data_IF_234127514263
#
_entry.id   IF_234127514263
#
_cell.length_a   1.000
_cell.length_b   1.000
_cell.length_c   1.000
_cell.angle_alpha   90.00
_cell.angle_beta   90.00
_cell.angle_gamma   90.00
#
_symmetry.space_group_name_H-M   'P 1'
#
loop_
_entity.id
_entity.type
_entity.pdbx_description
1 polymer ?
#
# COMPACT_ATOMS: atom_id res chain seq x y z
N UNK A 1 -19.31 -26.47 18.26
CA UNK A 1 -19.32 -26.50 17.05
C UNK A 1 -18.62 -24.68 16.65
N UNK A 2 -18.18 -25.24 16.14
CA UNK A 2 -17.73 -23.34 14.98
C UNK A 2 -18.95 -22.82 14.60
N UNK A 3 -19.82 -22.14 15.24
CA UNK A 3 -21.17 -21.43 14.56
C UNK A 3 -20.96 -20.09 13.87
N UNK A 4 -21.21 -19.97 12.81
CA UNK A 4 -20.30 -18.68 11.82
C UNK A 4 -19.66 -17.72 11.53
N UNK A 5 -18.36 -19.31 11.86
CA UNK A 5 -17.06 -18.80 11.17
C UNK A 5 -16.97 -19.01 9.67
N UNK A 6 -17.33 -17.79 8.65
CA UNK A 6 -17.12 -17.67 7.36
C UNK A 6 -15.58 -17.76 7.21
N UNK A 7 -15.20 -18.58 5.85
CA UNK A 7 -13.67 -18.65 5.53
C UNK A 7 -12.96 -19.91 5.81
N UNK A 8 -11.64 -19.85 5.16
CA UNK A 8 -10.78 -20.55 5.47
C UNK A 8 -9.52 -20.23 6.37
N UNK A 9 -8.97 -20.79 7.64
CA UNK A 9 -8.02 -20.84 8.31
C UNK A 9 -6.81 -20.57 7.34
N UNK A 10 -6.28 -21.81 6.24
CA UNK A 10 -5.44 -22.05 5.78
C UNK A 10 -4.31 -22.24 6.30
N UNK A 11 -4.22 -23.26 7.88
CA UNK A 11 -2.98 -23.44 9.03
C UNK A 11 -2.27 -22.47 9.00
N UNK A 12 -2.65 -20.94 9.05
CA UNK A 12 -2.39 -19.62 9.28
C UNK A 12 -2.55 -18.97 10.67
N UNK A 13 -1.97 -17.97 10.81
CA UNK A 13 -1.93 -16.65 11.66
C UNK A 13 -2.79 -15.57 11.15
N UNK A 14 -3.74 -14.68 11.83
CA UNK A 14 -4.70 -13.74 10.89
C UNK A 14 -3.23 -13.06 10.18
N UNK A 15 -2.38 -12.60 10.57
CA UNK A 15 -1.67 -11.63 9.90
C UNK A 15 -1.16 -12.47 8.97
N UNK A 16 -0.33 -13.42 8.85
CA UNK A 16 0.23 -13.78 7.99
C UNK A 16 -1.21 -14.28 6.92
N UNK A 17 -1.89 -14.68 6.93
CA UNK A 17 -3.31 -14.78 6.14
C UNK A 17 -3.23 -13.71 5.19
N UNK A 18 -3.17 -12.54 6.05
CA UNK A 18 -3.88 -11.04 5.00
C UNK A 18 -2.71 -10.72 4.61
N UNK A 19 -1.60 -10.98 4.86
CA UNK A 19 -0.03 -10.67 4.34
C UNK A 19 0.19 -11.25 3.41
N UNK A 20 -0.53 -12.83 3.15
CA UNK A 20 -0.30 -13.96 1.86
C UNK A 20 -1.53 -13.34 0.74
N UNK A 21 -2.42 -13.29 1.13
CA UNK A 21 -3.59 -12.44 0.52
C UNK A 21 -3.25 -11.35 -0.15
N UNK A 22 -2.84 -10.33 0.45
CA UNK A 22 -1.97 -9.45 -0.02
C UNK A 22 -1.24 -9.48 -1.44
N UNK A 23 -0.17 -10.30 -0.70
CA UNK A 23 0.54 -10.57 -1.62
C UNK A 23 0.10 -11.34 -3.35
N UNK A 24 -0.76 -12.36 -2.86
CA UNK A 24 -1.44 -12.85 -4.30
C UNK A 24 -2.42 -11.80 -4.91
N UNK A 25 -3.37 -11.16 -4.53
CA UNK A 25 -3.98 -10.37 -4.99
C UNK A 25 -2.97 -8.87 -5.84
N UNK A 26 -1.65 -8.34 -5.03
CA UNK A 26 -1.07 -7.83 -5.66
C UNK A 26 -0.25 -8.30 -7.28
N UNK A 27 0.25 -9.59 -7.20
CA UNK A 27 0.38 -10.51 -7.90
C UNK A 27 -0.69 -11.14 -8.80
N UNK A 28 -1.87 -10.87 -8.65
CA UNK A 28 -3.06 -11.55 -9.36
C UNK A 28 -3.39 -9.89 -10.62
N UNK A 29 -2.97 -8.86 -9.92
CA UNK A 29 -3.46 -7.80 -10.49
C UNK A 29 -2.17 -7.39 -11.66
N UNK A 30 -1.00 -7.58 -11.27
CA UNK A 30 0.27 -7.54 -11.78
C UNK A 30 0.12 -7.99 -13.39
N UNK A 31 0.10 -9.49 -13.16
CA UNK A 31 0.37 -10.70 -14.28
C UNK A 31 -1.16 -11.30 -14.74
N UNK A 32 -2.62 -10.93 -14.15
CA UNK A 32 -4.11 -10.79 -14.80
C UNK A 32 -3.79 -12.56 -14.62
N UNK A 33 -3.02 -13.34 -14.29
CA UNK A 33 -3.21 -14.75 -13.56
C UNK A 33 -2.32 -15.33 -13.25
N UNK A 34 -2.70 -16.20 -11.88
CA UNK A 34 -1.58 -16.77 -11.17
C UNK A 34 -2.35 -18.44 -11.07
N UNK A 35 -1.52 -18.87 -10.73
CA UNK A 35 -1.61 -20.33 -10.24
C UNK A 35 -1.19 -20.55 -8.98
N UNK A 36 -2.46 -21.24 -8.26
CA UNK A 36 -2.49 -21.22 -6.71
C UNK A 36 -3.04 -22.37 -6.59
N UNK A 37 -3.19 -23.28 -4.77
CA UNK A 37 -4.22 -24.16 -4.44
C UNK A 37 -5.86 -23.82 -4.72
N UNK A 38 -6.42 -24.66 -4.55
CA UNK A 38 -8.06 -24.38 -4.97
C UNK A 38 -8.32 -23.66 -3.83
N UNK A 39 -7.98 -23.90 -2.28
CA UNK A 39 -8.92 -23.49 -1.29
C UNK A 39 -8.31 -21.85 -1.04
N UNK A 40 -7.22 -21.61 -1.45
CA UNK A 40 -6.12 -20.05 -1.48
C UNK A 40 -6.91 -19.62 -2.60
N UNK A 41 -7.23 -20.03 -3.85
CA UNK A 41 -8.01 -19.46 -4.93
C UNK A 41 -9.28 -19.14 -4.62
N UNK A 42 -10.07 -19.85 -4.05
CA UNK A 42 -11.56 -19.72 -3.46
C UNK A 42 -11.97 -18.32 -2.72
N UNK A 43 -10.77 -18.49 -1.53
CA UNK A 43 -10.57 -17.57 -0.55
C UNK A 43 -9.99 -15.66 -1.10
N UNK A 44 -9.19 -16.12 -2.45
CA UNK A 44 -8.47 -14.60 -2.46
C UNK A 44 -10.07 -13.97 -3.42
N UNK A 45 -10.92 -14.49 -4.19
CA UNK A 45 -12.08 -13.96 -4.45
C UNK A 45 -12.42 -12.72 -3.57
N UNK A 46 -12.77 -12.85 -2.05
CA UNK A 46 -13.12 -12.40 -0.96
C UNK A 46 -12.55 -11.03 -0.96
N UNK A 47 -11.46 -10.98 -1.08
CA UNK A 47 -9.85 -10.19 -1.52
C UNK A 47 -9.92 -8.73 -2.25
N UNK A 48 -9.44 -9.91 -3.42
CA UNK A 48 -9.63 -9.25 -4.77
C UNK A 48 -11.04 -8.65 -5.68
N UNK A 49 -12.14 -9.32 -5.51
CA UNK A 49 -13.57 -9.01 -5.85
C UNK A 49 -13.77 -7.54 -5.64
N UNK A 50 -13.64 -7.29 -4.18
CA UNK A 50 -14.17 -5.92 -3.95
C UNK A 50 -12.90 -4.38 -4.39
N UNK A 51 -11.78 -4.91 -4.47
CA UNK A 51 -11.36 -4.24 -4.71
C UNK A 51 -11.23 -3.89 -6.21
N UNK A 52 -11.24 -4.52 -7.12
CA UNK A 52 -12.02 -4.48 -8.25
C UNK A 52 -13.26 -3.15 -8.70
N UNK A 53 -14.05 -3.59 -7.79
CA UNK A 53 -14.90 -2.91 -7.14
C UNK A 53 -15.27 -1.80 -6.58
N UNK A 54 -14.03 -1.68 -5.99
CA UNK A 54 -13.04 0.18 -5.12
C UNK A 54 -13.10 0.91 -7.01
N UNK A 55 -12.03 -0.24 -7.70
CA UNK A 55 -11.57 0.67 -8.76
C UNK A 55 -12.54 1.36 -9.63
N UNK A 56 -13.74 0.72 -9.64
CA UNK A 56 -14.64 1.54 -10.94
C UNK A 56 -15.27 2.59 -10.45
N UNK A 57 -14.90 2.79 -9.04
CA UNK A 57 -15.49 4.17 -9.36
C UNK A 57 -14.43 5.06 -8.24
N UNK A 58 -13.54 5.76 -9.39
CA UNK A 58 -12.23 6.47 -9.13
C UNK A 58 -12.58 7.71 -7.76
N UNK A 59 -12.18 7.57 -7.12
CA UNK A 59 -12.17 8.46 -5.61
C UNK A 59 -11.09 8.81 -5.05
N UNK A 60 -10.15 9.83 -4.38
CA UNK A 60 -9.35 9.83 -3.66
C UNK A 60 -9.10 9.51 -2.49
N UNK A 61 -10.45 8.83 -1.84
CA UNK A 61 -10.76 8.23 -1.07
C UNK A 61 -10.89 6.67 -0.79
N UNK A 62 -11.25 5.88 -2.25
CA UNK A 62 -11.25 4.72 -2.77
C UNK A 62 -9.65 4.59 -2.66
N UNK A 63 -8.73 5.42 -3.57
CA UNK A 63 -7.49 4.79 -3.73
C UNK A 63 -6.90 5.35 -2.52
N UNK A 64 -7.18 5.92 -1.71
CA UNK A 64 -6.27 5.89 -0.05
C UNK A 64 -6.79 4.18 0.39
N UNK A 65 -8.01 3.39 0.34
CA UNK A 65 -8.42 2.61 0.80
C UNK A 65 -8.14 1.40 0.42
N UNK A 66 -7.76 1.29 -1.41
CA UNK A 66 -7.00 0.26 -2.28
C UNK A 66 -5.69 0.32 -1.55
N UNK A 67 -4.95 1.53 -1.91
CA UNK A 67 -3.40 1.60 -1.26
C UNK A 67 -3.42 0.93 0.38
N UNK A 68 -4.32 1.16 1.30
CA UNK A 68 -4.20 0.83 2.69
C UNK A 68 -4.38 -0.57 2.99
N UNK A 69 -4.87 -1.84 2.15
CA UNK A 69 -4.71 -2.89 1.61
C UNK A 69 -3.87 -3.49 0.57
N UNK A 70 -3.18 -2.70 -0.18
CA UNK A 70 -2.49 -3.39 -1.26
C UNK A 70 -1.12 -3.06 -0.68
N UNK A 71 -0.83 -2.02 -0.46
CA UNK A 71 0.71 -1.34 -0.33
C UNK A 71 1.82 -1.31 -1.48
N UNK A 72 1.14 -1.18 -2.47
CA UNK A 72 1.98 -0.98 -3.62
C UNK A 72 1.08 0.40 -4.60
N UNK A 73 2.32 1.23 -4.81
CA UNK A 73 1.53 2.23 -5.64
C UNK A 73 1.51 2.56 -7.27
N UNK A 74 2.06 1.41 -7.64
CA UNK A 74 2.39 0.87 -8.90
C UNK A 74 0.46 0.18 -9.56
N UNK A 75 0.36 -0.64 -8.71
CA UNK A 75 -0.82 -1.59 -8.77
C UNK A 75 -2.23 -1.27 -8.25
N UNK A 76 -2.09 0.31 -7.68
CA UNK A 76 -3.08 1.05 -7.24
C UNK A 76 -3.38 1.75 -8.44
N UNK A 77 -2.65 2.55 -9.23
CA UNK A 77 -2.56 2.77 -10.05
C UNK A 77 -3.46 2.14 -11.45
N UNK A 78 -2.68 1.09 -11.92
CA UNK A 78 -3.15 0.00 -12.63
C UNK A 78 -4.43 -0.36 -12.49
N UNK A 79 -4.83 -0.69 -10.99
CA UNK A 79 -6.45 -1.19 -10.49
C UNK A 79 -7.41 -0.18 -11.12
N UNK A 80 -6.93 1.33 -10.81
CA UNK A 80 -8.38 2.31 -11.03
C UNK A 80 -8.03 3.10 -12.69
N UNK A 81 -6.89 2.83 -13.37
CA UNK A 81 -6.62 3.65 -14.66
C UNK A 81 -7.16 2.29 -15.87
N UNK A 82 -6.82 1.15 -14.91
CA UNK A 82 -6.70 0.30 -16.56
C UNK A 82 -8.38 -0.59 -16.24
N UNK A 83 -8.11 -1.33 -14.95
CA UNK A 83 -8.86 -2.38 -14.52
C UNK A 83 -10.56 -2.17 -13.72
N UNK A 84 -10.27 -0.73 -13.22
CA UNK A 84 -11.67 -0.28 -12.88
C UNK A 84 -12.87 0.44 -14.52
N UNK A 85 -11.61 0.73 -15.43
CA UNK A 85 -12.55 1.07 -16.44
C UNK A 85 -13.14 -0.35 -17.29
N UNK A 86 -11.68 -1.30 -17.37
CA UNK A 86 -12.39 -3.00 -18.30
C UNK A 86 -13.48 -3.54 -17.56
N UNK A 87 -13.57 -3.28 -15.98
CA UNK A 87 -14.60 -4.10 -15.64
C UNK A 87 -16.23 -3.10 -15.05
N UNK A 88 -16.34 -1.83 -15.89
CA UNK A 88 -17.21 -0.79 -15.72
C UNK A 88 -18.40 -1.61 -15.67
N UNK A 89 -18.90 -2.12 -16.80
CA UNK A 89 -19.93 -2.45 -17.03
C UNK A 89 -20.65 -3.91 -16.61
N UNK A 90 -19.46 -4.80 -16.06
CA UNK A 90 -19.66 -5.87 -14.98
C UNK A 90 -20.12 -6.07 -13.78
N UNK A 91 -21.28 -6.41 -13.17
CA UNK A 91 -21.89 -6.51 -12.02
C UNK A 91 -21.19 -7.14 -11.13
N UNK A 92 -20.49 -7.74 -11.69
CA UNK A 92 -19.59 -8.79 -10.57
C UNK A 92 -18.93 -10.18 -11.26
N UNK A 93 -18.06 -10.65 -10.16
CA UNK A 93 -17.50 -12.21 -11.07
C UNK A 93 -16.73 -11.50 -11.33
N UNK A 94 -15.51 -10.80 -11.29
CA UNK A 94 -14.19 -10.55 -12.28
C UNK A 94 -13.60 -11.43 -12.55
N UNK A 95 -13.07 -12.90 -11.40
CA UNK A 95 -12.31 -13.68 -11.23
C UNK A 95 -12.92 -15.06 -11.83
N UNK A 96 -12.03 -15.72 -12.79
CA UNK A 96 -12.12 -17.03 -13.00
C UNK A 96 -11.18 -17.81 -12.41
N UNK A 97 -12.04 -19.21 -11.80
CA UNK A 97 -11.24 -19.91 -11.32
C UNK A 97 -11.10 -21.12 -11.60
N UNK A 98 -9.67 -22.11 -12.40
CA UNK A 98 -10.16 -23.28 -13.68
C UNK A 98 -9.39 -24.31 -12.30
N UNK A 99 -9.72 -24.93 -12.66
CA UNK A 99 -9.01 -26.69 -11.91
C UNK A 99 -8.11 -26.52 -12.45
N UNK A 100 -6.63 -27.37 -12.50
CA UNK A 100 -4.97 -27.65 -13.62
C UNK A 100 -5.32 -29.35 -13.11
N UNK A 101 -6.14 -30.04 -12.06
CA UNK A 101 -5.13 -31.01 -11.50
C UNK A 101 -4.79 -31.18 -10.27
N UNK A 102 -3.81 -31.94 -9.79
CA UNK A 102 -3.24 -32.13 -8.78
C UNK A 102 -1.30 -32.07 -8.63
N UNK A 103 -1.10 -31.16 -7.83
CA UNK A 103 0.36 -31.40 -8.05
C UNK A 103 1.17 -32.54 -7.72
N UNK A 104 2.19 -32.90 -7.70
CA UNK A 104 2.66 -34.21 -8.13
C UNK A 104 3.44 -34.88 -6.24
N UNK A 105 3.98 -33.38 -5.61
CA UNK A 105 5.00 -33.85 -4.64
C UNK A 105 3.60 -34.05 -3.91
N UNK A 106 2.50 -33.57 -3.47
CA UNK A 106 1.48 -33.28 -2.08
C UNK A 106 0.43 -33.85 -2.52
N UNK A 107 0.07 -34.44 -3.56
CA UNK A 107 -1.27 -34.42 -4.58
C UNK A 107 -2.14 -32.78 -3.87
N UNK A 108 -2.17 -31.84 -4.04
CA UNK A 108 -2.48 -30.81 -3.53
C UNK A 108 -3.33 -30.52 -4.79
N UNK A 109 -4.54 -30.40 -4.62
CA UNK A 109 -5.60 -29.58 -6.20
C UNK A 109 -5.28 -27.76 -6.14
N UNK A 110 -5.15 -28.37 -7.45
CA UNK A 110 -3.96 -26.59 -7.62
C UNK A 110 -5.38 -25.91 -9.16
N UNK A 111 -5.30 -25.31 -9.13
CA UNK A 111 -6.20 -23.84 -9.98
C UNK A 111 -5.61 -22.60 -10.56
N UNK A 112 -5.49 -22.17 -11.61
CA UNK A 112 -5.38 -21.13 -12.25
C UNK A 112 -6.42 -20.31 -11.35
N UNK A 113 -5.99 -19.03 -11.49
CA UNK A 113 -7.45 -17.82 -10.94
C UNK A 113 -6.38 -16.77 -11.87
N UNK A 114 -7.42 -16.20 -12.88
CA UNK A 114 -7.41 -15.32 -13.76
C UNK A 114 -8.89 -14.14 -13.81
N UNK A 115 -8.20 -13.00 -14.46
CA UNK A 115 -9.52 -11.72 -14.97
C UNK A 115 -9.91 -12.23 -15.69
N UNK A 116 -11.40 -12.19 -15.71
CA UNK A 116 -12.23 -12.13 -17.15
C UNK A 116 -11.84 -11.39 -17.97
N UNK A 117 -12.17 -11.62 -19.87
CA UNK A 117 -12.02 -11.09 -20.70
C UNK A 117 -10.80 -10.39 -21.16
N UNK A 118 -9.21 -11.50 -20.21
CA UNK A 118 -8.29 -10.85 -20.53
C UNK A 118 -8.05 -11.17 -21.76
N UNK A 119 -7.50 -10.19 -22.50
CA UNK A 119 -6.52 -10.32 -24.02
C UNK A 119 -5.58 -11.32 -23.97
N UNK A 120 -6.41 -12.23 -24.76
CA UNK A 120 -5.34 -13.62 -25.09
C UNK A 120 -4.33 -13.11 -25.78
N UNK A 121 -4.44 -12.62 -26.94
CA UNK A 121 -3.41 -12.17 -27.71
C UNK A 121 -2.18 -11.33 -27.23
N UNK A 122 -1.94 -10.42 -26.37
CA UNK A 122 -1.23 -9.59 -26.05
C UNK A 122 -0.30 -10.57 -24.70
N UNK A 123 -1.20 -11.33 -24.28
CA UNK A 123 -0.47 -12.69 -23.54
C UNK A 123 0.16 -13.42 -23.75
N UNK A 124 -0.12 -13.79 -24.94
CA UNK A 124 0.92 -14.96 -25.30
C UNK A 124 1.86 -14.76 -26.44
N UNK A 125 1.99 -12.78 -26.51
CA UNK A 125 3.54 -12.58 -26.75
C UNK A 125 4.77 -12.07 -25.72
N UNK A 126 5.19 -13.56 -25.13
CA UNK A 126 6.33 -13.13 -23.93
C UNK A 126 7.36 -12.68 -24.52
N UNK A 127 8.14 -11.76 -23.73
CA UNK A 127 8.97 -10.67 -23.96
C UNK A 127 10.41 -11.59 -24.26
N UNK A 128 10.72 -11.69 -25.40
CA UNK A 128 11.84 -12.43 -25.79
C UNK A 128 13.06 -12.21 -24.57
N UNK A 129 13.17 -13.06 -23.77
CA UNK A 129 14.59 -13.24 -23.09
C UNK A 129 15.63 -12.99 -24.01
N UNK A 130 16.58 -11.48 -23.32
CA UNK A 130 18.00 -10.98 -23.57
C UNK A 130 18.93 -12.34 -23.12
N UNK A 131 19.52 -12.68 -24.25
CA UNK A 131 20.69 -13.48 -23.81
C UNK A 131 22.48 -12.66 -23.35
N UNK A 132 22.48 -12.93 -22.00
CA UNK A 132 23.29 -12.13 -22.18
C UNK A 132 24.62 -12.46 -23.03
N UNK A 133 24.99 -11.67 -23.50
CA UNK A 133 26.39 -11.61 -24.02
C UNK A 133 27.77 -11.82 -23.86
N UNK A 134 28.30 -13.08 -24.17
CA UNK A 134 30.04 -13.56 -23.63
C UNK A 134 30.43 -12.09 -22.97
N UNK A 135 31.50 -11.55 -21.78
CA UNK A 135 32.48 -11.07 -22.00
C UNK A 135 33.37 -12.04 -22.19
N UNK A 136 34.55 -11.78 -23.47
CA UNK A 136 36.07 -11.54 -23.67
C UNK A 136 36.65 -11.23 -22.25
N UNK A 137 38.11 -11.29 -22.29
CA UNK A 137 38.82 -11.17 -20.87
C UNK A 137 39.50 -10.11 -21.15
N UNK A 138 39.95 -8.94 -19.93
CA UNK A 138 40.77 -8.29 -19.62
C UNK A 138 41.49 -8.47 -18.73
N UNK A 139 42.95 -8.35 -18.92
CA UNK A 139 43.91 -8.33 -18.32
C UNK A 139 44.27 -7.34 -16.63
N UNK A 140 44.90 -8.41 -15.60
CA UNK A 140 45.34 -7.40 -14.60
C UNK A 140 46.92 -7.21 -15.07
N UNK A 141 46.88 -5.87 -14.53
CA UNK A 141 47.98 -5.64 -13.24
C UNK A 141 47.51 -4.87 -12.14
N UNK A 142 48.30 -5.48 -11.47
CA UNK A 142 48.01 -4.67 -9.73
C UNK A 142 48.54 -3.34 -9.85
N UNK A 143 48.06 -2.55 -8.66
CA UNK A 143 49.19 -2.12 -7.58
C UNK A 143 49.00 -0.96 -7.15
N UNK A 144 48.53 -0.69 -5.79
CA UNK A 144 48.38 0.06 -4.18
C UNK A 144 47.56 0.41 -3.76
N UNK A 145 47.84 0.51 -2.39
CA UNK A 145 46.92 0.26 -1.21
C UNK A 145 47.25 1.78 -0.37
N UNK A 146 46.25 2.34 -0.02
CA UNK A 146 45.97 3.04 1.52
C UNK A 146 46.90 4.90 1.21
N UNK A 147 46.15 5.79 2.56
CA UNK A 147 45.07 6.09 2.50
C UNK A 147 44.97 7.95 2.53
N UNK A 148 43.57 8.53 2.77
CA UNK A 148 43.21 9.69 2.66
C UNK A 148 41.92 9.85 3.13
N UNK A 149 41.14 9.76 4.67
CA UNK A 149 40.08 9.74 5.10
C UNK A 149 40.27 11.50 5.41
N UNK A 150 39.73 12.76 4.64
CA UNK A 150 39.02 13.88 5.23
C UNK A 150 38.59 14.49 4.35
N UNK A 151 37.45 15.59 4.61
CA UNK A 151 36.81 16.05 3.74
C UNK A 151 35.35 15.39 2.63
N UNK A 152 34.40 14.85 3.74
CA UNK A 152 33.00 15.02 3.12
C UNK A 152 31.98 15.41 4.61
N UNK A 153 32.93 15.70 5.93
CA UNK A 153 32.13 16.28 6.92
C UNK A 153 31.23 17.47 6.55
N UNK A 154 31.45 18.33 5.73
CA UNK A 154 30.95 19.51 5.63
C UNK A 154 29.51 19.68 5.04
N UNK A 155 28.60 18.88 4.62
CA UNK A 155 27.14 19.34 4.05
C UNK A 155 26.43 18.65 5.62
N UNK A 156 26.67 18.13 6.41
CA UNK A 156 25.87 17.46 7.15
C UNK A 156 25.01 18.48 8.18
N UNK A 157 25.55 20.51 7.94
CA UNK A 157 24.91 20.95 9.05
C UNK A 157 24.12 22.24 8.15
N UNK A 158 23.85 22.02 6.99
CA UNK A 158 23.12 23.16 6.21
C UNK A 158 21.36 22.62 6.52
N UNK A 159 20.67 21.56 6.47
CA UNK A 159 19.40 21.71 6.60
C UNK A 159 18.62 21.00 7.77
N UNK A 160 19.77 20.95 9.28
CA UNK A 160 18.87 21.14 10.33
C UNK A 160 18.93 22.06 11.26
N UNK A 161 18.89 23.22 10.17
CA UNK A 161 18.71 24.84 11.03
C UNK A 161 17.16 25.30 10.77
N UNK A 162 16.32 24.84 9.58
CA UNK A 162 15.28 25.46 8.93
C UNK A 162 14.17 24.63 9.42
N UNK A 163 14.04 23.84 10.55
CA UNK A 163 12.97 23.03 10.88
C UNK A 163 12.76 23.29 12.30
N UNK A 164 14.17 24.38 13.18
CA UNK A 164 13.87 24.43 14.22
C UNK A 164 13.17 25.71 14.62
N UNK A 165 13.58 26.79 13.83
CA UNK A 165 12.72 27.95 13.95
C UNK A 165 11.55 28.07 13.48
N UNK A 166 10.52 27.15 12.57
CA UNK A 166 9.05 27.43 12.75
C UNK A 166 8.56 26.90 14.24
N UNK A 167 9.07 25.72 14.94
CA UNK A 167 7.99 25.17 15.79
C UNK A 167 7.67 26.02 17.39
N UNK A 168 8.63 27.25 17.36
CA UNK A 168 9.30 27.49 18.57
C UNK A 168 8.14 28.94 18.67
N UNK A 169 8.06 29.68 17.09
CA UNK A 169 7.04 30.88 16.88
C UNK A 169 5.85 30.72 17.19
N UNK A 170 5.34 29.32 16.85
CA UNK A 170 4.18 28.81 16.80
C UNK A 170 3.48 28.14 18.69
N UNK A 171 4.27 27.88 19.14
CA UNK A 171 4.43 28.04 20.16
C UNK A 171 3.85 29.40 21.61
N UNK A 172 4.60 30.33 20.71
CA UNK A 172 4.65 31.18 21.37
C UNK A 172 3.20 32.00 21.25
N UNK A 173 2.38 32.05 19.66
CA UNK A 173 1.54 32.52 19.61
C UNK A 173 0.18 32.17 19.97
N UNK A 174 -0.05 31.07 20.61
CA UNK A 174 -0.84 30.10 21.23
C UNK A 174 -0.95 30.22 22.92
N UNK A 175 0.02 30.98 23.55
CA UNK A 175 0.58 30.79 24.91
C UNK A 175 -0.38 32.47 24.92
N UNK A 176 0.09 33.65 24.11
CA UNK A 176 -0.34 34.79 24.13
C UNK A 176 -2.30 34.73 23.92
N UNK A 177 -2.84 34.17 23.01
CA UNK A 177 -4.05 34.20 23.07
C UNK A 177 -4.96 33.41 24.20
N UNK A 178 -3.91 32.27 24.78
CA UNK A 178 -4.39 31.95 26.13
C UNK A 178 -4.54 32.72 27.24
N UNK A 179 -3.99 33.97 27.74
CA UNK A 179 -3.77 34.77 28.58
C UNK A 179 -4.13 35.59 28.17
N UNK A 180 -4.52 36.39 27.04
CA UNK A 180 -5.65 37.30 27.01
C UNK A 180 -7.10 36.95 27.54
N UNK A 181 -7.48 35.55 26.71
CA UNK A 181 -8.64 34.82 26.64
C UNK A 181 -9.31 34.75 28.62
N UNK A 182 -7.91 34.60 29.36
CA UNK A 182 -8.21 34.57 31.08
C UNK A 182 -7.84 35.94 31.65
N UNK A 183 -7.50 36.77 31.11
CA UNK A 183 -7.41 38.35 31.65
C UNK A 183 -8.83 38.91 31.51
N UNK A 184 -8.96 38.50 30.12
CA UNK A 184 -10.88 39.20 29.97
C UNK A 184 -11.87 38.23 30.51
N UNK A 185 -11.58 37.40 31.12
CA UNK A 185 -13.14 36.88 31.81
C UNK A 185 -12.72 37.25 33.32
N UNK A 186 -11.04 37.41 34.07
CA UNK A 186 -11.67 38.05 35.31
C UNK A 186 -11.75 39.23 35.40
N UNK A 187 -11.49 40.24 34.44
CA UNK A 187 -12.12 41.79 34.27
C UNK A 187 -13.44 41.62 34.43
N UNK A 188 -14.20 40.36 33.47
CA UNK A 188 -15.51 40.95 33.22
C UNK A 188 -16.13 40.20 34.73
N UNK A 189 -15.92 39.14 35.40
CA UNK A 189 -16.22 38.71 36.80
C UNK A 189 -15.80 40.21 38.17
N UNK A 190 -15.28 40.49 37.58
CA UNK A 190 -15.11 41.84 38.96
C UNK A 190 -15.80 42.96 38.75
N UNK A 191 -16.19 43.11 37.00
CA UNK A 191 -17.04 44.46 36.87
C UNK A 191 -18.70 44.07 37.35
N UNK A 192 -18.88 42.85 37.08
CA UNK A 192 -20.36 42.20 37.84
C UNK A 192 -20.59 42.13 39.13
N UNK A 193 -18.92 42.03 39.45
CA UNK A 193 -19.29 42.05 41.30
C UNK A 193 -19.46 43.59 41.96
N UNK A 194 -18.96 44.45 41.27
CA UNK A 194 -18.67 45.65 41.72
C UNK A 194 -19.87 46.41 41.29
N UNK A 195 -21.06 46.07 40.45
CA UNK A 195 -22.34 46.27 40.26
C UNK A 195 -23.36 45.99 41.13
N UNK A 196 -23.55 44.66 41.74
CA UNK A 196 -24.27 43.62 42.17
C UNK A 196 -23.85 44.53 44.06
N UNK A 197 -23.10 45.38 44.37
CA UNK A 197 -22.78 46.03 45.83
C UNK A 197 -23.35 47.21 45.85
N UNK A 198 -23.78 47.96 45.08
CA UNK A 198 -24.24 49.14 44.98
C UNK A 198 -25.68 49.47 44.58
N UNK A 199 -26.24 48.80 45.50
CA UNK A 199 -27.94 48.73 44.99
C UNK A 199 -28.28 48.21 46.45
#
# INVERSE_FOLDING_TARGET
>A
MRHLKSGRKLNRTSSHRQAMFRNMVVSLFRHEQIRTTVPKAKELRRFAEPLITLGKQPSVANRRLAYSRLRDRQIVGKLFDDLGVHFKDRPGGYLRILKIGFRPSDAAPMAVVQLVDRDLEAANAEPVKAEPKKAAPKKAPAKKAAPAAEKVEAEAKKETKTAAKKKTAKKAAKKKVAKKAAKKKTAKKAAKKKTTKKS
#
